data_IF_526900816560
#
_entry.id   IF_526900816560
#
_cell.length_a   1.000
_cell.length_b   1.000
_cell.length_c   1.000
_cell.angle_alpha   90.00
_cell.angle_beta   90.00
_cell.angle_gamma   90.00
#
_symmetry.space_group_name_H-M   'P 1'
#
loop_
_entity.id
_entity.type
_entity.pdbx_description
1 polymer ?
#
# COMPACT_ATOMS: atom_id res chain seq x y z
N UNK A 1 6.21 2.22 -2.15
CA UNK A 1 5.63 3.59 -2.87
C UNK A 1 5.49 4.00 -1.24
N UNK A 2 5.30 5.23 -1.65
CA UNK A 2 4.97 6.13 -0.03
C UNK A 2 3.31 6.78 0.11
N UNK A 3 2.91 5.78 0.82
CA UNK A 3 1.24 5.90 0.82
C UNK A 3 0.41 5.97 -0.12
N UNK A 4 -0.87 6.73 -0.55
CA UNK A 4 -1.48 6.94 -1.96
C UNK A 4 -1.31 6.62 -3.11
N UNK A 5 0.80 7.00 -3.29
CA UNK A 5 1.39 7.41 -5.15
C UNK A 5 1.23 5.99 -5.91
N UNK A 6 0.45 4.69 -4.99
CA UNK A 6 -0.27 3.69 -5.97
C UNK A 6 -1.01 4.21 -7.32
N UNK A 7 -2.10 4.81 -6.89
CA UNK A 7 -2.65 5.61 -7.66
C UNK A 7 -2.55 6.64 -8.70
N UNK A 8 -1.12 7.35 -8.36
CA UNK A 8 -0.93 8.30 -9.13
C UNK A 8 0.84 8.41 -9.76
N UNK A 9 0.93 7.39 -9.70
CA UNK A 9 2.36 6.77 -10.53
C UNK A 9 2.07 6.63 -11.60
N UNK A 10 2.35 7.25 -12.67
CA UNK A 10 2.16 6.58 -13.86
C UNK A 10 3.19 6.35 -14.77
N UNK A 11 3.43 5.22 -15.69
CA UNK A 11 4.15 4.96 -16.61
C UNK A 11 3.84 4.99 -17.83
N UNK A 12 4.78 5.66 -18.29
CA UNK A 12 4.85 6.22 -19.95
C UNK A 12 5.18 5.30 -20.87
N UNK A 13 4.15 4.95 -22.05
CA UNK A 13 4.73 3.95 -23.31
C UNK A 13 4.67 4.28 -24.15
N UNK A 14 5.71 4.96 -25.43
CA UNK A 14 5.31 4.87 -26.70
C UNK A 14 5.66 4.28 -27.69
N UNK A 15 4.87 3.16 -28.21
CA UNK A 15 5.42 2.45 -29.56
C UNK A 15 5.47 3.62 -30.86
N UNK A 16 6.38 4.93 -30.89
CA UNK A 16 6.38 5.57 -32.11
C UNK A 16 5.56 6.06 -32.95
N UNK A 17 4.47 5.10 -32.91
CA UNK A 17 3.60 5.37 -33.86
C UNK A 17 2.66 6.47 -33.78
N UNK A 18 1.73 7.01 -34.70
CA UNK A 18 0.81 8.36 -34.12
C UNK A 18 0.20 7.48 -33.08
N UNK A 19 -0.17 8.60 -31.91
CA UNK A 19 -1.23 8.28 -31.11
C UNK A 19 -1.09 7.22 -30.66
N UNK A 20 0.07 6.40 -30.37
CA UNK A 20 0.67 5.65 -29.52
C UNK A 20 1.23 5.45 -28.40
N UNK A 21 1.16 6.94 -27.80
CA UNK A 21 1.44 7.18 -26.31
C UNK A 21 0.32 7.24 -25.58
N UNK A 22 0.68 6.08 -24.57
CA UNK A 22 -0.26 5.65 -23.52
C UNK A 22 0.41 5.99 -21.90
N UNK A 23 -0.07 6.74 -21.08
CA UNK A 23 0.29 6.93 -19.68
C UNK A 23 -0.77 5.82 -18.76
N UNK A 24 0.30 4.79 -18.11
CA UNK A 24 -0.65 3.81 -17.58
C UNK A 24 -0.37 3.88 -16.38
N UNK A 25 -1.85 4.51 -15.36
CA UNK A 25 -1.37 4.22 -13.77
C UNK A 25 -0.70 2.56 -13.34
N UNK A 26 0.15 2.81 -12.05
CA UNK A 26 0.77 1.76 -11.40
C UNK A 26 -0.40 0.73 -11.18
N UNK A 27 -0.87 1.38 -10.85
CA UNK A 27 -2.28 -0.27 -10.67
C UNK A 27 -2.74 -0.71 -11.22
N UNK A 28 -2.90 -0.02 -12.44
CA UNK A 28 -3.40 -0.65 -13.57
C UNK A 28 -2.36 -1.94 -14.19
N UNK A 29 -1.60 -1.37 -14.42
CA UNK A 29 -0.23 -2.25 -14.82
C UNK A 29 0.16 -3.18 -13.59
N UNK A 30 -0.24 -3.38 -12.08
CA UNK A 30 0.25 -4.29 -11.32
C UNK A 30 -1.10 -5.67 -11.25
N UNK A 31 -2.24 -4.66 -11.58
CA UNK A 31 -3.54 -5.84 -12.10
C UNK A 31 -3.23 -7.13 -12.93
N UNK A 32 -2.59 -5.92 -14.02
CA UNK A 32 -2.46 -7.02 -15.09
C UNK A 32 -1.26 -8.34 -14.92
N UNK A 33 0.00 -7.57 -14.79
CA UNK A 33 1.20 -8.23 -14.67
C UNK A 33 2.12 -8.00 -12.90
N UNK A 34 1.64 -7.89 -11.82
CA UNK A 34 2.36 -7.83 -10.33
C UNK A 34 3.67 -7.76 -10.80
N UNK A 35 4.57 -8.22 -11.13
CA UNK A 35 5.67 -8.22 -11.47
C UNK A 35 6.28 -7.01 -12.28
N UNK A 36 5.72 -6.47 -13.31
CA UNK A 36 5.95 -5.91 -13.88
C UNK A 36 6.61 -4.22 -13.43
N UNK A 37 6.29 -3.80 -12.15
CA UNK A 37 7.00 -2.69 -11.81
C UNK A 37 7.98 -2.52 -10.85
N UNK A 38 8.49 -4.18 -10.41
CA UNK A 38 9.73 -4.42 -9.87
C UNK A 38 10.68 -4.50 -11.45
N UNK A 39 10.08 -5.24 -12.10
CA UNK A 39 11.49 -5.35 -13.59
C UNK A 39 11.74 -4.48 -13.75
N UNK A 40 10.64 -3.31 -14.16
CA UNK A 40 10.77 -2.07 -14.88
C UNK A 40 12.00 -1.18 -13.77
N UNK A 41 11.29 -1.18 -12.71
CA UNK A 41 12.27 -0.04 -11.53
C UNK A 41 13.90 -0.80 -11.36
N UNK A 42 13.94 -2.60 -11.85
CA UNK A 42 15.52 -3.16 -11.42
C UNK A 42 16.04 -2.39 -12.78
N UNK A 43 14.90 -3.00 -14.23
CA UNK A 43 15.71 -2.57 -15.11
C UNK A 43 16.20 -1.04 -15.16
N UNK A 44 15.40 -0.11 -14.58
CA UNK A 44 15.78 1.34 -14.71
C UNK A 44 17.21 1.61 -13.75
N UNK A 45 17.19 0.74 -12.67
CA UNK A 45 18.23 1.04 -11.63
C UNK A 45 19.95 0.31 -12.12
N UNK A 46 19.65 -0.81 -13.24
CA UNK A 46 20.46 -0.84 -13.91
C UNK A 46 21.68 0.01 -14.83
N UNK A 47 21.03 1.33 -14.80
CA UNK A 47 21.59 1.94 -15.73
C UNK A 47 21.74 1.68 -17.18
N UNK A 48 22.73 2.35 -18.12
CA UNK A 48 22.25 2.24 -19.55
C UNK A 48 23.68 1.90 -20.16
N UNK A 49 24.13 0.34 -19.79
CA UNK A 49 24.89 -0.11 -20.40
C UNK A 49 24.28 -1.73 -21.41
N UNK A 50 25.91 -1.75 -22.29
CA UNK A 50 25.06 -3.36 -22.94
C UNK A 50 24.83 -4.40 -22.17
N UNK A 51 25.38 -5.14 -20.62
CA UNK A 51 25.27 -5.72 -20.05
C UNK A 51 24.03 -6.09 -19.08
N UNK A 52 23.07 -4.56 -19.21
CA UNK A 52 21.87 -4.75 -18.64
C UNK A 52 21.02 -5.51 -19.13
N UNK A 53 21.04 -6.15 -20.16
CA UNK A 53 20.05 -7.31 -21.09
C UNK A 53 20.67 -8.62 -20.40
N UNK A 54 21.96 -8.58 -19.87
CA UNK A 54 22.37 -10.14 -19.41
C UNK A 54 22.07 -10.30 -18.20
N UNK A 55 21.95 -9.46 -17.30
CA UNK A 55 22.29 -9.00 -15.78
C UNK A 55 20.14 -9.26 -15.70
N UNK A 56 19.52 -8.57 -16.43
CA UNK A 56 17.78 -8.40 -16.03
C UNK A 56 17.30 -10.01 -16.74
N UNK A 57 18.23 -11.49 -17.40
CA UNK A 57 17.81 -12.41 -17.35
C UNK A 57 18.25 -13.37 -16.68
N UNK A 58 19.06 -12.59 -15.30
CA UNK A 58 19.83 -13.82 -14.36
C UNK A 58 18.22 -13.38 -12.98
N UNK A 59 17.22 -11.91 -13.23
CA UNK A 59 16.40 -11.54 -12.62
C UNK A 59 14.90 -12.85 -12.28
N UNK A 60 14.62 -13.86 -11.27
CA UNK A 60 13.59 -14.09 -11.08
C UNK A 60 12.25 -13.77 -10.22
N UNK A 61 11.59 -13.05 -11.08
CA UNK A 61 10.28 -12.00 -9.91
C UNK A 61 9.42 -13.49 -10.14
N UNK A 62 8.34 -13.24 -8.75
CA UNK A 62 7.87 -14.38 -8.59
C UNK A 62 6.29 -13.29 -7.88
N UNK A 63 5.14 -13.32 -8.29
CA UNK A 63 3.78 -12.08 -7.60
C UNK A 63 3.94 -12.86 -6.47
N UNK A 64 3.54 -14.23 -6.03
CA UNK A 64 3.68 -15.06 -4.73
C UNK A 64 4.28 -15.95 -4.27
N UNK A 65 4.49 -16.36 -2.69
CA UNK A 65 5.21 -17.26 -2.35
C UNK A 65 5.58 -18.24 -2.90
N UNK A 66 4.99 -18.91 -3.90
CA UNK A 66 5.25 -19.75 -4.58
C UNK A 66 6.83 -19.85 -5.11
N UNK A 67 7.72 -20.53 -5.25
CA UNK A 67 9.14 -20.46 -5.78
C UNK A 67 9.21 -21.77 -6.25
N UNK A 68 9.67 -22.43 -7.39
CA UNK A 68 9.88 -23.31 -8.49
C UNK A 68 10.85 -24.04 -7.79
N UNK A 69 10.50 -25.24 -7.77
CA UNK A 69 11.83 -26.41 -6.81
C UNK A 69 13.33 -25.98 -7.45
N UNK A 70 13.69 -26.19 -8.65
CA UNK A 70 14.87 -25.81 -8.99
C UNK A 70 15.80 -24.43 -8.80
N UNK A 71 14.68 -23.54 -8.42
CA UNK A 71 15.11 -22.37 -7.82
C UNK A 71 15.77 -21.91 -6.63
N UNK A 72 14.39 -22.73 -5.49
CA UNK A 72 14.91 -22.88 -4.49
C UNK A 72 15.86 -23.81 -3.87
N UNK A 73 15.97 -24.83 -4.24
CA UNK A 73 17.82 -25.69 -4.45
C UNK A 73 18.74 -24.67 -3.98
N UNK A 74 19.06 -23.74 -5.19
CA UNK A 74 19.80 -23.15 -5.36
C UNK A 74 20.19 -21.55 -4.60
N UNK A 75 19.30 -21.53 -3.32
CA UNK A 75 18.91 -20.36 -3.16
C UNK A 75 20.29 -20.24 -1.78
N UNK A 76 21.79 -19.49 -2.04
CA UNK A 76 22.45 -19.21 -0.76
C UNK A 76 22.30 -18.69 -0.04
N UNK A 77 21.99 -17.48 -0.13
CA UNK A 77 21.42 -16.79 0.91
C UNK A 77 20.22 -15.80 0.86
N UNK A 78 19.75 -15.14 2.37
CA UNK A 78 18.42 -14.34 2.40
C UNK A 78 18.98 -13.06 2.71
N UNK A 79 18.74 -12.28 1.87
CA UNK A 79 18.68 -10.86 2.36
C UNK A 79 17.81 -9.99 3.20
N UNK A 80 18.68 -9.38 4.47
CA UNK A 80 17.16 -8.34 5.35
C UNK A 80 16.48 -7.50 4.79
N UNK A 81 15.12 -7.53 5.10
CA UNK A 81 14.09 -6.20 4.32
C UNK A 81 14.59 -4.96 4.54
N UNK A 82 14.99 -4.38 3.79
CA UNK A 82 15.44 -2.94 3.39
C UNK A 82 14.58 -1.86 4.41
N UNK A 83 13.49 -1.86 4.47
CA UNK A 83 12.28 -1.69 5.35
C UNK A 83 11.68 -2.39 6.33
N UNK A 84 11.47 -2.30 7.70
CA UNK A 84 11.18 -2.73 8.73
C UNK A 84 9.69 -2.54 8.43
N UNK A 85 9.03 -3.76 8.38
CA UNK A 85 7.61 -3.33 8.41
C UNK A 85 6.90 -3.39 9.87
N UNK A 86 5.96 -2.27 9.98
CA UNK A 86 5.58 -1.85 11.47
C UNK A 86 4.44 -2.48 11.88
N UNK A 87 4.73 -3.10 13.05
CA UNK A 87 3.71 -4.32 13.76
C UNK A 87 2.03 -3.42 13.27
N UNK A 88 0.89 -4.14 13.53
CA UNK A 88 -0.41 -3.31 13.51
C UNK A 88 -0.76 -3.33 15.23
N UNK A 89 -1.94 -2.91 15.45
CA UNK A 89 -2.45 -2.36 16.91
C UNK A 89 -2.61 -3.86 17.28
N UNK A 90 -3.45 -4.73 16.70
CA UNK A 90 -3.72 -6.08 16.78
C UNK A 90 -2.64 -6.86 17.07
N UNK A 91 -1.01 -7.31 16.28
CA UNK A 91 0.13 -7.59 16.55
C UNK A 91 0.74 -7.58 17.35
N UNK A 92 0.33 -6.67 18.81
CA UNK A 92 0.78 -6.67 20.06
C UNK A 92 0.58 -7.35 20.78
N UNK A 93 1.17 -7.88 22.00
CA UNK A 93 1.08 -8.80 22.81
C UNK A 93 0.41 -7.73 23.93
N UNK A 94 -0.41 -8.50 24.87
CA UNK A 94 -0.58 -8.12 26.30
C UNK A 94 0.34 -7.39 26.70
N UNK A 95 1.20 -8.24 27.15
CA UNK A 95 2.25 -7.54 28.29
C UNK A 95 3.05 -6.70 27.26
N UNK A 96 3.51 -6.38 26.17
CA UNK A 96 3.92 -5.25 25.39
C UNK A 96 2.93 -4.02 25.82
N UNK A 97 1.66 -4.32 25.33
CA UNK A 97 0.52 -3.16 25.57
C UNK A 97 0.27 -2.60 26.82
N UNK A 98 0.61 -3.98 27.85
CA UNK A 98 0.79 -3.29 29.71
C UNK A 98 1.68 -2.69 29.74
N UNK A 99 2.81 -3.23 29.60
CA UNK A 99 4.26 -2.28 29.73
C UNK A 99 4.28 -0.63 28.83
N UNK A 100 3.50 -0.79 28.37
CA UNK A 100 3.16 0.89 27.62
C UNK A 100 2.42 1.91 28.37
N UNK A 101 3.16 2.98 28.99
CA UNK A 101 2.64 3.81 30.11
C UNK A 101 1.35 4.59 29.41
N UNK A 102 0.15 4.39 30.25
CA UNK A 102 -0.93 5.33 29.29
C UNK A 102 -1.10 6.82 29.81
N UNK A 103 -0.60 7.38 28.28
CA UNK A 103 -0.06 8.80 28.54
C UNK A 103 -1.85 10.33 28.72
N UNK A 104 -3.02 9.23 29.14
CA UNK A 104 -4.23 10.32 28.72
C UNK A 104 -5.12 9.73 30.18
N UNK A 105 -5.10 9.75 30.97
CA UNK A 105 -6.19 9.85 31.98
C UNK A 105 -7.63 10.43 31.11
N UNK A 106 -8.82 9.65 31.02
CA UNK A 106 -10.18 10.05 30.59
C UNK A 106 -10.82 10.37 31.82
N UNK A 107 -11.54 11.68 31.93
CA UNK A 107 -12.56 11.84 33.54
C UNK A 107 -13.58 10.60 32.94
N UNK A 108 -14.18 10.41 34.27
CA UNK A 108 -15.54 9.75 34.15
C UNK A 108 -16.56 9.62 33.59
N UNK A 109 -16.68 11.29 33.28
CA UNK A 109 -18.00 11.36 32.20
C UNK A 109 -17.56 11.78 30.77
N UNK A 110 -16.50 10.81 31.23
CA UNK A 110 -16.14 10.85 29.13
C UNK A 110 -16.83 9.96 28.47
N UNK A 111 -17.70 10.25 27.59
CA UNK A 111 -18.71 9.86 26.50
C UNK A 111 -17.85 8.87 25.75
N UNK A 112 -18.02 7.72 25.41
CA UNK A 112 -17.22 6.97 24.28
C UNK A 112 -18.49 6.99 22.85
N UNK A 113 -18.51 7.64 21.97
CA UNK A 113 -19.58 8.00 21.17
C UNK A 113 -19.69 6.89 20.25
N UNK A 114 -19.12 6.00 19.95
CA UNK A 114 -19.33 4.61 19.46
C UNK A 114 -19.72 3.73 20.40
N UNK A 115 -20.15 3.50 21.66
CA UNK A 115 -20.40 2.72 22.60
C UNK A 115 -21.70 3.26 22.90
N UNK A 116 -21.76 4.35 23.52
CA UNK A 116 -22.99 5.22 24.00
C UNK A 116 -23.49 6.50 22.95
N UNK A 117 -23.96 6.13 21.75
CA UNK A 117 -24.23 7.55 20.42
C UNK A 117 -25.00 8.65 21.39
N UNK A 118 -24.63 9.58 21.73
CA UNK A 118 -25.87 10.44 22.08
C UNK A 118 -27.06 10.56 21.12
N UNK A 119 -27.92 10.32 20.90
CA UNK A 119 -28.91 10.41 20.14
C UNK A 119 -28.82 11.74 19.74
N UNK A 120 -28.80 12.21 18.74
CA UNK A 120 -28.84 13.01 17.47
C UNK A 120 -29.60 14.08 18.19
N UNK A 121 -29.95 15.72 18.57
CA UNK A 121 -31.16 16.57 19.09
C UNK A 121 -31.56 16.01 18.07
N UNK A 122 -33.11 15.91 18.64
CA UNK A 122 -34.19 15.78 17.50
C UNK A 122 -34.32 17.19 16.78
N UNK A 123 -34.56 17.25 15.40
CA UNK A 123 -34.82 18.48 15.02
C UNK A 123 -35.92 18.99 15.17
N UNK A 124 -35.85 20.35 15.81
CA UNK A 124 -36.74 20.82 16.20
C UNK A 124 -36.96 22.17 14.87
N UNK A 125 -37.92 21.86 14.10
CA UNK A 125 -38.12 22.65 13.15
C UNK A 125 -38.47 24.05 14.10
N UNK A 126 -37.97 25.30 13.33
CA UNK A 126 -38.25 26.74 13.77
C UNK A 126 -39.62 26.60 13.92
N UNK A 127 -40.52 27.37 14.90
CA UNK A 127 -41.57 27.70 14.33
C UNK A 127 -42.12 28.52 13.57
N UNK A 128 -41.07 29.51 13.55
CA UNK A 128 -41.31 30.39 12.28
C UNK A 128 -41.18 29.64 10.42
N UNK A 129 -40.76 28.45 10.58
CA UNK A 129 -40.79 28.01 9.26
C UNK A 129 -42.08 27.28 8.70
N UNK A 130 -43.11 28.60 8.11
CA UNK A 130 -44.03 27.04 7.96
C UNK A 130 -44.06 26.22 7.12
N UNK A 131 -44.35 25.28 7.12
CA UNK A 131 -43.81 23.94 5.81
C UNK A 131 -45.12 24.32 4.70
N UNK A 132 -44.20 24.50 3.29
CA UNK A 132 -45.22 25.50 2.04
C UNK A 132 -45.51 23.17 1.82
N UNK A 133 -47.00 23.31 1.61
CA UNK A 133 -48.02 22.23 1.18
C UNK A 133 -47.24 22.26 -0.43
#
# INVERSE_FOLDING_TARGET
MKGFDWKHVYYHFNKEYPRSKNDIPAFQIHEYDPCRIMFMATYSALGNNLLRRTHILRLHLFADDEIAKPIQRNIGKQMELVQQIPKKSTDYSEAERLAFPQLVHRSENHVLDWESPISAPKFVPDPRIKKKK
#
